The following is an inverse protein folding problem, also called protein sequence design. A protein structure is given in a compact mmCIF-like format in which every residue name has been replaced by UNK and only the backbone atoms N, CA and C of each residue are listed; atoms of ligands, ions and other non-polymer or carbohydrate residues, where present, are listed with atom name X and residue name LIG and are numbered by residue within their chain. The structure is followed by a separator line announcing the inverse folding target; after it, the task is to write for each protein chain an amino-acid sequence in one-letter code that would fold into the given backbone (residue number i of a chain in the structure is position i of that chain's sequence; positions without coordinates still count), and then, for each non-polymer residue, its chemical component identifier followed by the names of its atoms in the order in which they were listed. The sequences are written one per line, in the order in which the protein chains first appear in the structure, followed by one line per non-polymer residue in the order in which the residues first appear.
data_IF_911615307632
#
_entry.id   IF_911615307632
#
_cell.length_a   1.000
_cell.length_b   1.000
_cell.length_c   1.000
_cell.angle_alpha   90.00
_cell.angle_beta   90.00
_cell.angle_gamma   90.00
#
_symmetry.space_group_name_H-M   'P 1'
#
loop_
_entity.id
_entity.type
_entity.pdbx_description
1 polymer ?
#
# COMPACT_ATOMS: atom_id res chain seq x y z
N UNK A 1 42.65 -8.59 3.85
CA UNK A 1 42.12 -9.95 4.23
C UNK A 1 41.88 -9.92 5.65
N UNK A 2 43.09 -10.02 6.72
CA UNK A 2 43.57 -10.39 7.80
C UNK A 2 42.41 -8.89 8.73
N UNK A 3 42.69 -7.63 8.39
CA UNK A 3 42.04 -6.51 8.84
C UNK A 3 40.57 -6.31 8.34
N UNK A 4 39.89 -6.29 7.24
CA UNK A 4 38.38 -6.41 6.99
C UNK A 4 37.54 -7.36 7.36
N UNK A 5 38.43 -9.27 8.08
CA UNK A 5 37.36 -9.21 8.79
C UNK A 5 37.53 -9.54 9.79
N UNK A 6 38.48 -8.77 10.82
CA UNK A 6 38.61 -8.48 11.94
C UNK A 6 37.35 -6.88 11.98
N UNK A 7 37.15 -6.13 10.46
CA UNK A 7 36.18 -5.11 10.89
C UNK A 7 34.68 -5.49 10.23
N UNK A 8 34.43 -7.13 9.46
CA UNK A 8 33.11 -7.43 9.74
C UNK A 8 32.84 -7.94 10.83
N UNK A 9 33.64 -8.60 11.90
CA UNK A 9 33.27 -8.94 13.39
C UNK A 9 32.69 -8.13 13.80
N UNK A 10 33.58 -7.01 14.38
CA UNK A 10 33.00 -5.82 14.66
C UNK A 10 31.54 -5.06 14.29
N UNK A 11 31.25 -5.15 13.28
CA UNK A 11 30.13 -4.67 12.29
C UNK A 11 28.96 -5.15 12.82
N UNK A 12 29.64 -6.77 13.12
CA UNK A 12 28.28 -7.92 13.04
C UNK A 12 27.76 -7.12 14.80
N UNK A 13 29.07 -7.33 15.25
CA UNK A 13 28.66 -7.23 16.82
C UNK A 13 27.46 -6.16 17.14
N UNK A 14 27.81 -4.72 16.33
CA UNK A 14 27.52 -3.49 16.46
C UNK A 14 25.97 -3.58 15.89
N UNK A 15 26.09 -4.42 14.68
CA UNK A 15 24.38 -4.28 14.41
C UNK A 15 23.52 -5.31 15.16
N UNK A 16 24.50 -6.50 15.51
CA UNK A 16 23.29 -7.25 16.35
C UNK A 16 22.83 -6.62 17.74
N UNK A 17 23.71 -5.49 18.16
CA UNK A 17 23.25 -4.69 19.08
C UNK A 17 22.16 -3.16 18.84
N UNK A 18 21.56 -3.76 16.98
CA UNK A 18 20.91 -2.55 17.12
C UNK A 18 21.70 -0.87 16.59
N UNK A 19 23.09 -0.78 16.49
CA UNK A 19 23.51 0.18 15.92
C UNK A 19 23.07 0.23 14.39
N UNK A 20 22.03 0.89 14.35
CA UNK A 20 22.12 1.36 12.43
C UNK A 20 22.89 1.52 11.62
N UNK A 21 23.89 2.21 12.03
CA UNK A 21 25.33 2.59 10.58
C UNK A 21 26.10 1.45 10.77
N UNK A 22 26.28 0.68 11.86
CA UNK A 22 26.74 -0.24 11.37
C UNK A 22 26.19 -1.85 11.04
N UNK A 23 24.25 -1.54 10.65
CA UNK A 23 23.93 -2.77 10.03
C UNK A 23 23.82 -1.83 8.46
N UNK A 24 23.84 -0.75 8.72
CA UNK A 24 23.75 -0.45 6.84
C UNK A 24 25.43 -0.72 6.52
N UNK A 25 26.66 -0.16 7.05
CA UNK A 25 27.74 -0.49 6.37
C UNK A 25 27.88 -2.21 6.35
N UNK A 26 27.48 -2.59 7.31
CA UNK A 26 27.54 -4.22 7.15
C UNK A 26 26.72 -4.97 6.23
N UNK A 27 25.80 -4.24 5.63
CA UNK A 27 24.73 -4.70 4.35
C UNK A 27 25.24 -4.49 3.11
N UNK A 28 26.25 -3.09 3.14
CA UNK A 28 26.79 -3.19 2.33
C UNK A 28 28.14 -3.80 2.04
N UNK A 29 28.52 -3.85 2.98
CA UNK A 29 30.02 -4.92 2.34
C UNK A 29 29.31 -6.38 2.48
N UNK A 30 28.18 -6.94 2.64
CA UNK A 30 27.42 -8.21 2.23
C UNK A 30 27.25 -8.27 0.57
N UNK A 31 26.80 -7.07 0.18
CA UNK A 31 26.14 -6.62 -0.97
C UNK A 31 27.59 -6.95 -2.24
N UNK A 32 28.14 -6.26 -1.35
CA UNK A 32 29.82 -6.29 -2.39
C UNK A 32 30.32 -7.19 -2.81
N UNK A 33 30.17 -8.56 -1.29
CA UNK A 33 30.39 -9.69 -1.74
C UNK A 33 29.88 -10.37 -2.58
N UNK A 34 28.33 -10.31 -2.41
CA UNK A 34 27.39 -10.84 -3.41
C UNK A 34 27.49 -12.35 -3.78
N UNK A 35 27.96 -12.99 -2.57
CA UNK A 35 28.14 -14.56 -2.84
C UNK A 35 26.81 -15.13 -1.60
N UNK A 36 26.81 -16.78 -2.13
CA UNK A 36 25.36 -17.18 -1.38
C UNK A 36 25.61 -17.27 0.28
N UNK A 37 26.91 -17.08 0.80
CA UNK A 37 26.66 -16.99 1.77
C UNK A 37 26.25 -15.66 2.28
N UNK A 38 26.94 -14.42 1.88
CA UNK A 38 26.24 -13.03 2.22
C UNK A 38 24.68 -13.05 2.03
N UNK A 39 24.12 -13.24 0.88
CA UNK A 39 23.15 -13.56 0.95
C UNK A 39 22.31 -14.21 2.46
N UNK A 40 22.94 -15.34 2.44
CA UNK A 40 21.77 -16.14 3.64
C UNK A 40 22.43 -15.51 4.72
N UNK A 41 23.44 -14.55 5.34
CA UNK A 41 23.62 -13.81 6.21
C UNK A 41 22.44 -12.82 6.07
N UNK A 42 22.54 -12.00 4.66
CA UNK A 42 21.87 -11.09 4.98
C UNK A 42 20.06 -11.70 5.47
N UNK A 43 19.87 -12.97 4.76
CA UNK A 43 18.45 -13.01 5.15
C UNK A 43 18.21 -13.66 6.50
N UNK A 44 19.38 -14.25 7.08
CA UNK A 44 19.06 -14.14 8.71
C UNK A 44 19.29 -13.04 9.50
N UNK A 45 20.05 -11.87 8.87
CA UNK A 45 19.36 -10.49 9.57
C UNK A 45 18.64 -10.29 8.99
N UNK A 46 17.55 -10.23 8.75
CA UNK A 46 16.46 -9.26 8.16
C UNK A 46 15.47 -10.54 8.76
N UNK A 47 15.16 -11.73 8.96
CA UNK A 47 14.46 -12.73 10.06
C UNK A 47 14.54 -11.98 11.55
N UNK A 48 15.72 -11.62 11.81
CA UNK A 48 16.13 -11.30 13.40
C UNK A 48 15.61 -9.44 13.20
N UNK A 49 14.94 -8.69 12.37
CA UNK A 49 14.22 -7.58 12.48
C UNK A 49 15.62 -6.55 11.90
N UNK A 50 16.63 -6.59 11.60
CA UNK A 50 17.35 -5.79 10.66
C UNK A 50 16.72 -5.33 9.97
N UNK A 51 15.97 -3.96 9.81
CA UNK A 51 15.27 -2.93 8.46
C UNK A 51 15.97 -3.08 7.48
N UNK A 52 17.28 -2.43 7.85
CA UNK A 52 18.49 -2.57 6.66
C UNK A 52 18.33 -3.31 5.32
N UNK A 53 18.44 -4.80 6.06
CA UNK A 53 18.83 -6.10 5.14
C UNK A 53 17.28 -6.35 4.75
N UNK A 54 16.57 -6.31 5.34
CA UNK A 54 15.05 -6.40 4.73
C UNK A 54 14.75 -5.36 3.56
N UNK A 55 14.80 -4.35 3.75
CA UNK A 55 14.87 -3.54 2.55
C UNK A 55 15.15 -3.54 1.09
N UNK A 56 16.52 -3.84 1.74
CA UNK A 56 17.82 -4.53 0.64
C UNK A 56 17.17 -5.52 -0.16
N UNK A 57 17.02 -6.55 0.68
CA UNK A 57 16.74 -7.74 -0.03
C UNK A 57 15.16 -7.61 -0.88
N UNK A 58 14.31 -7.03 -0.34
CA UNK A 58 12.77 -6.26 -0.93
C UNK A 58 13.43 -6.13 -1.86
N UNK A 59 13.92 -5.16 -2.31
CA UNK A 59 14.52 -3.81 -3.08
C UNK A 59 15.43 -4.73 -4.67
N UNK A 60 15.82 -6.05 -4.15
CA UNK A 60 16.83 -6.88 -4.93
C UNK A 60 15.51 -8.34 -5.41
N UNK A 61 14.33 -8.15 -5.03
CA UNK A 61 13.01 -9.40 -5.52
C UNK A 61 13.29 -10.31 -4.95
N UNK A 62 14.02 -10.38 -3.41
CA UNK A 62 13.94 -11.69 -2.40
C UNK A 62 13.07 -12.36 -2.34
N UNK A 63 12.47 -13.44 -2.83
CA UNK A 63 10.94 -13.72 -2.66
C UNK A 63 10.57 -14.15 -0.79
N UNK A 64 11.67 -15.14 -0.28
CA UNK A 64 12.08 -15.33 1.04
C UNK A 64 11.33 -14.01 1.84
N UNK A 65 12.36 -12.87 1.63
CA UNK A 65 12.22 -11.74 2.20
C UNK A 65 10.46 -11.22 2.10
N UNK A 66 10.34 -10.80 1.00
CA UNK A 66 9.11 -10.44 0.57
C UNK A 66 7.78 -11.70 0.96
N UNK A 67 7.98 -12.50 1.27
CA UNK A 67 6.73 -13.34 2.03
C UNK A 67 6.82 -13.31 3.56
N UNK A 68 8.40 -13.05 4.17
CA UNK A 68 8.74 -13.06 5.37
C UNK A 68 7.62 -11.60 5.54
N UNK A 69 8.09 -10.67 5.08
CA UNK A 69 7.30 -8.86 4.84
C UNK A 69 6.12 -9.27 5.39
N UNK A 70 5.41 -9.85 4.16
CA UNK A 70 4.15 -9.93 4.00
C UNK A 70 3.03 -10.67 5.05
N UNK A 71 3.78 -12.04 5.76
CA UNK A 71 3.17 -12.41 6.84
C UNK A 71 3.66 -11.67 7.79
N UNK A 72 4.33 -11.06 8.08
CA UNK A 72 4.66 -9.81 9.05
C UNK A 72 3.82 -8.86 9.75
N UNK A 73 3.62 -8.32 7.74
CA UNK A 73 2.08 -7.25 8.00
C UNK A 73 1.02 -7.47 8.39
N UNK A 74 0.83 -9.21 7.52
CA UNK A 74 -0.99 -9.54 8.14
C UNK A 74 -0.84 -9.95 9.47
N UNK A 75 -0.01 -9.65 10.27
CA UNK A 75 -0.07 -10.55 11.77
C UNK A 75 -0.20 -9.07 12.45
N UNK A 76 -0.22 -7.26 11.58
CA UNK A 76 -0.22 -5.92 12.13
C UNK A 76 1.19 -6.12 12.52
N UNK A 77 2.20 -6.48 12.12
CA UNK A 77 3.56 -5.52 11.95
C UNK A 77 3.48 -3.87 11.24
N UNK A 78 3.67 -2.83 11.89
CA UNK A 78 3.13 -1.66 11.06
C UNK A 78 4.49 -1.07 10.16
N UNK A 79 5.64 -1.32 10.42
CA UNK A 79 6.46 -1.20 9.74
C UNK A 79 6.81 -2.20 8.57
N UNK A 80 6.35 -3.58 8.51
CA UNK A 80 6.92 -4.42 7.76
C UNK A 80 5.16 -4.06 6.81
N UNK A 81 4.23 -4.04 7.32
CA UNK A 81 2.92 -3.42 6.38
C UNK A 81 3.12 -2.16 6.07
N UNK A 82 3.77 -1.09 6.41
CA UNK A 82 4.43 -0.28 5.59
C UNK A 82 5.36 -0.60 4.65
N UNK A 83 6.36 -1.31 4.36
CA UNK A 83 7.58 -1.72 3.79
C UNK A 83 6.57 -2.67 2.72
N UNK A 84 5.71 -3.55 2.77
CA UNK A 84 4.79 -4.21 1.61
C UNK A 84 3.90 -3.44 1.29
N UNK A 85 3.66 -2.41 1.20
CA UNK A 85 2.66 -0.99 1.01
C UNK A 85 3.75 -0.51 -0.28
N UNK A 86 4.35 0.27 0.72
CA UNK A 86 5.46 0.71 -0.78
C UNK A 86 6.30 -0.03 -1.95
N UNK A 87 6.70 -1.21 -1.56
CA UNK A 87 7.36 -1.95 -2.06
C UNK A 87 6.88 -4.09 -3.05
N UNK A 88 5.95 -4.04 -2.39
CA UNK A 88 5.71 -5.29 -2.43
C UNK A 88 4.30 -5.21 -3.08
N UNK A 89 3.30 -3.81 -2.95
CA UNK A 89 2.10 -4.14 -3.90
C UNK A 89 2.24 -3.15 -4.84
N UNK A 90 1.93 -4.38 -5.74
CA UNK A 90 2.48 -3.64 -7.12
C UNK A 90 0.82 -3.27 -7.74
N UNK A 91 1.04 -1.88 -8.60
CA UNK A 91 -0.18 -1.27 -9.00
C UNK A 91 -0.56 -2.31 -10.27
N UNK A 92 -2.00 -2.82 -9.89
CA UNK A 92 -2.27 -4.18 -11.08
C UNK A 92 -2.19 -5.56 -11.12
N UNK A 93 -1.77 -5.65 -9.54
CA UNK A 93 -1.51 -7.13 -9.39
C UNK A 93 -3.09 -7.61 -8.81
N UNK A 94 -3.35 -8.68 -9.28
CA UNK A 94 -4.78 -9.01 -8.70
C UNK A 94 -4.77 -9.48 -7.33
N UNK A 95 -3.84 -9.68 -6.48
CA UNK A 95 -3.97 -9.43 -5.48
C UNK A 95 -3.85 -8.76 -4.17
N UNK A 96 -3.13 -7.56 -5.04
CA UNK A 96 -2.75 -5.98 -4.47
C UNK A 96 -4.21 -5.61 -3.43
N UNK A 97 -5.15 -5.54 -4.31
CA UNK A 97 -6.89 -5.58 -3.30
C UNK A 97 -6.90 -6.20 -2.45
N UNK A 98 -6.53 -7.39 -2.42
CA UNK A 98 -6.61 -8.55 -1.05
C UNK A 98 -5.42 -7.70 0.43
N UNK A 99 -3.95 -7.56 -0.20
CA UNK A 99 -3.39 -7.50 0.89
C UNK A 99 -3.59 -6.20 1.49
N UNK A 100 -3.51 -4.91 0.45
CA UNK A 100 -4.12 -3.84 1.08
C UNK A 100 -5.29 -3.53 1.91
N UNK A 101 -6.42 -4.50 1.65
CA UNK A 101 -7.05 -4.61 2.41
C UNK A 101 -7.28 -5.49 3.68
N UNK A 102 -6.53 -6.40 3.70
CA UNK A 102 -5.66 -6.61 4.95
C UNK A 102 -4.94 -6.12 6.03
N UNK A 103 -4.06 -5.37 5.19
CA UNK A 103 -3.12 -4.16 6.17
C UNK A 103 -4.38 -3.36 6.32
N UNK A 104 -4.69 -2.50 5.79
CA UNK A 104 -5.93 -1.59 6.30
C UNK A 104 -6.82 -1.95 7.43
N UNK A 105 -7.53 -3.31 7.27
CA UNK A 105 -8.08 -3.92 8.71
C UNK A 105 -7.21 -4.04 9.97
N UNK A 106 -5.74 -4.24 9.52
CA UNK A 106 -4.93 -4.04 10.50
C UNK A 106 -4.43 -2.68 10.99
N UNK A 107 -5.39 -1.69 10.84
CA UNK A 107 -5.10 -0.54 10.88
C UNK A 107 -3.85 0.45 10.03
N UNK A 108 -2.92 0.02 9.15
CA UNK A 108 -2.66 0.98 8.45
C UNK A 108 -2.60 2.10 7.71
N UNK A 109 -2.83 3.22 7.82
CA UNK A 109 -3.32 4.07 7.31
C UNK A 109 -2.95 3.92 5.70
N UNK A 110 -1.48 4.18 5.08
CA UNK A 110 -1.17 3.84 3.64
C UNK A 110 -1.68 3.25 3.10
N UNK A 111 -1.84 1.73 3.25
CA UNK A 111 -2.61 0.56 3.00
C UNK A 111 -4.02 1.21 2.33
N UNK A 112 -4.76 1.95 3.91
CA UNK A 112 -6.03 2.09 3.55
C UNK A 112 -6.29 3.38 2.39
N UNK A 113 -5.13 4.21 2.06
CA UNK A 113 -5.26 5.47 1.29
C UNK A 113 -4.93 4.51 0.23
N UNK A 114 -3.59 3.16 -0.03
CA UNK A 114 -3.37 2.92 -1.41
C UNK A 114 -5.13 1.82 -1.94
N UNK A 115 -5.58 1.14 -0.82
CA UNK A 115 -6.37 1.02 -1.38
C UNK A 115 -7.59 1.30 -2.11
N UNK A 116 -7.93 2.52 -1.24
CA UNK A 116 -9.34 3.68 -1.94
C UNK A 116 -9.10 4.02 -3.15
N UNK A 117 -7.41 4.11 -3.23
CA UNK A 117 -7.41 4.32 -4.73
C UNK A 117 -7.68 3.45 -5.79
N UNK A 118 -7.24 2.68 -5.36
CA UNK A 118 -7.13 1.16 -6.20
C UNK A 118 -8.92 1.20 -6.52
N UNK A 119 -9.52 1.01 -5.64
CA UNK A 119 -11.24 0.81 -5.66
C UNK A 119 -11.42 2.04 -6.47
N UNK A 120 -11.40 3.07 -6.77
CA UNK A 120 -11.68 4.29 -7.27
C UNK A 120 -11.58 4.09 -9.13
N UNK A 121 -9.85 3.57 -8.99
CA UNK A 121 -9.23 2.94 -10.75
C UNK A 121 -10.49 2.23 -10.94
N UNK A 122 -10.42 1.19 -10.32
CA UNK A 122 -11.14 0.11 -10.56
C UNK A 122 -13.07 0.52 -10.91
N UNK A 123 -13.20 1.15 -10.62
CA UNK A 123 -14.57 2.03 -11.15
C UNK A 123 -15.75 1.11 -11.18
N UNK A 124 -16.17 0.15 -10.74
CA UNK A 124 -16.62 -0.72 -10.42
C UNK A 124 -17.80 -0.91 -9.19
N UNK A 125 -18.80 -1.38 -9.37
CA UNK A 125 -20.16 -1.83 -8.43
C UNK A 125 -19.57 -2.28 -7.46
N UNK A 126 -18.42 -3.26 -7.08
CA UNK A 126 -17.79 -4.01 -6.55
C UNK A 126 -17.11 -2.89 -5.78
N UNK A 127 -16.42 -2.15 -6.27
CA UNK A 127 -15.42 -1.65 -5.53
C UNK A 127 -16.21 -0.05 -5.22
N UNK A 128 -17.23 0.49 -5.54
CA UNK A 128 -19.15 1.53 -4.96
C UNK A 128 -19.10 0.60 -3.96
N UNK A 129 -19.03 -1.31 -3.58
CA UNK A 129 -19.89 -1.07 -2.58
C UNK A 129 -18.72 -1.54 -1.34
N UNK A 130 -17.89 -1.37 -1.85
CA UNK A 130 -16.68 -1.37 -0.51
C UNK A 130 -16.45 0.13 -0.14
N UNK A 131 -16.36 0.93 -0.73
CA UNK A 131 -15.92 2.18 -0.41
C UNK A 131 -17.82 2.67 0.63
N UNK A 132 -18.35 2.31 -0.07
CA UNK A 132 -19.89 2.54 1.12
C UNK A 132 -19.81 1.76 2.03
N UNK A 133 -18.99 0.54 2.37
CA UNK A 133 -19.45 0.09 3.59
C UNK A 133 -17.94 1.00 4.20
N UNK A 134 -17.22 1.53 3.98
CA UNK A 134 -15.97 2.14 4.80
C UNK A 134 -16.81 3.40 5.02
N UNK A 135 -17.46 4.33 4.41
CA UNK A 135 -18.26 5.69 4.26
C UNK A 135 -19.27 5.15 5.65
N UNK A 136 -20.07 4.19 5.75
CA UNK A 136 -20.73 3.97 6.80
C UNK A 136 -20.36 3.84 8.09
N UNK A 137 -19.25 3.33 7.67
CA UNK A 137 -17.83 3.03 9.13
C UNK A 137 -17.16 4.71 9.57
N UNK A 138 -17.54 5.67 8.81
CA UNK A 138 -17.06 6.70 9.60
C UNK A 138 -15.66 7.12 8.65
N UNK A 139 -15.57 6.35 7.90
CA UNK A 139 -14.46 6.95 6.84
C UNK A 139 -14.96 8.33 5.49
N UNK A 140 -14.59 9.99 6.15
CA UNK A 140 -14.56 10.62 5.37
C UNK A 140 -14.33 10.80 3.64
N UNK A 141 -12.97 10.17 3.81
CA UNK A 141 -12.01 10.23 2.27
C UNK A 141 -13.15 8.67 1.82
N UNK A 142 -13.34 7.69 2.15
CA UNK A 142 -13.92 6.74 1.32
C UNK A 142 -15.74 7.71 1.16
N UNK A 143 -15.99 8.39 1.74
CA UNK A 143 -17.71 8.62 1.39
C UNK A 143 -16.98 9.83 0.30
N UNK A 144 -16.09 10.63 0.12
CA UNK A 144 -15.61 11.63 -0.41
C UNK A 144 -15.63 10.79 -2.24
N UNK A 145 -14.78 9.73 -1.92
CA UNK A 145 -14.36 9.25 -3.43
C UNK A 145 -15.61 8.14 -3.72
N UNK A 146 -16.83 7.89 -3.10
CA UNK A 146 -17.85 7.29 -3.40
C UNK A 146 -18.16 7.96 -3.98
N UNK A 147 -19.04 9.08 -3.65
CA UNK A 147 -19.66 10.14 -4.77
C UNK A 147 -18.07 10.19 -5.97
N UNK A 148 -17.35 10.65 -5.99
CA UNK A 148 -16.51 10.59 -7.05
C UNK A 148 -16.80 9.73 -8.61
N UNK A 149 -16.99 8.18 -7.66
CA UNK A 149 -17.10 7.01 -8.44
C UNK A 149 -18.98 7.36 -9.11
N UNK A 150 -19.29 6.95 -8.54
CA UNK A 150 -20.66 7.36 -8.62
C UNK A 150 -20.95 8.01 -9.73
N UNK A 151 -20.17 9.48 -9.85
CA UNK A 151 -20.32 10.76 -10.48
C UNK A 151 -19.94 10.36 -11.99
N UNK A 152 -18.72 9.16 -12.01
CA UNK A 152 -17.95 8.66 -13.30
C UNK A 152 -18.37 8.01 -13.72
N UNK A 153 -19.35 7.20 -12.62
CA UNK A 153 -20.14 5.82 -13.48
C UNK A 153 -21.25 6.94 -14.45
N UNK A 154 -22.26 7.08 -13.72
CA UNK A 154 -23.15 8.01 -14.05
C UNK A 154 -24.29 7.18 -14.81
N UNK A 155 -24.30 5.88 -14.27
CA UNK A 155 -25.42 4.89 -14.50
C UNK A 155 -26.78 4.99 -13.82
N UNK A 156 -27.81 4.62 -13.87
CA UNK A 156 -29.11 5.04 -13.38
C UNK A 156 -28.96 5.00 -12.10
N UNK A 157 -28.63 3.27 -11.58
CA UNK A 157 -28.27 3.44 -10.04
C UNK A 157 -27.45 4.40 -9.31
N UNK A 158 -25.93 4.42 -9.92
CA UNK A 158 -25.27 5.92 -9.28
C UNK A 158 -25.62 7.46 -9.25
N UNK A 159 -26.71 7.56 -10.21
CA UNK A 159 -27.42 8.47 -9.98
C UNK A 159 -28.57 8.80 -9.30
N UNK A 160 -29.13 7.73 -8.99
CA UNK A 160 -30.32 7.06 -8.27
C UNK A 160 -29.76 7.67 -6.70
N UNK A 161 -28.50 6.78 -6.44
CA UNK A 161 -27.76 7.19 -5.02
C UNK A 161 -27.02 8.35 -4.72
N UNK A 162 -26.62 8.93 -5.51
CA UNK A 162 -26.25 10.17 -5.54
C UNK A 162 -27.52 11.25 -5.41
N UNK A 163 -28.44 10.92 -5.84
CA UNK A 163 -30.22 11.39 -5.54
C UNK A 163 -29.87 11.00 -4.17
N UNK A 164 -30.09 10.17 -3.61
CA UNK A 164 -30.43 9.74 -1.79
C UNK A 164 -29.41 10.78 -1.32
N UNK A 165 -27.56 10.72 -1.30
CA UNK A 165 -26.39 11.25 -0.86
C UNK A 165 -27.05 13.01 -0.54
N UNK A 166 -27.45 13.39 -2.10
CA UNK A 166 -27.71 14.99 -1.74
C UNK A 166 -29.02 15.40 -1.45
N UNK A 167 -29.77 14.54 -1.37
CA UNK A 167 -31.29 14.38 -0.54
C UNK A 167 -31.15 14.55 0.71
N UNK A 168 -29.86 13.78 1.77
CA UNK A 168 -29.66 13.74 2.70
C UNK A 168 -28.68 14.62 3.30
N UNK A 169 -28.20 15.73 2.04
CA UNK A 169 -27.57 17.02 2.41
C UNK A 169 -26.21 16.84 2.20
N UNK A 170 -25.43 15.72 1.64
CA UNK A 170 -24.48 16.11 1.08
C UNK A 170 -24.04 16.61 -0.15
N UNK A 171 -23.79 17.64 0.33
CA UNK A 171 -23.56 18.87 -0.74
C UNK A 171 -22.78 18.44 -2.17
N UNK A 172 -21.78 17.97 -2.12
CA UNK A 172 -20.66 17.05 -2.92
C UNK A 172 -21.07 16.23 -4.37
N UNK A 173 -22.19 15.32 -3.34
CA UNK A 173 -23.13 14.96 -4.18
C UNK A 173 -24.22 15.53 -4.79
N UNK A 174 -24.90 16.49 -4.25
CA UNK A 174 -25.69 17.53 -4.74
C UNK A 174 -24.93 18.12 -6.17
N UNK A 175 -23.59 18.77 -6.16
CA UNK A 175 -22.71 19.51 -6.84
C UNK A 175 -22.84 18.35 -8.20
N UNK A 176 -22.44 17.09 -8.07
CA UNK A 176 -21.86 16.07 -9.31
C UNK A 176 -23.18 16.11 -9.77
N UNK A 177 -24.17 15.70 -9.21
CA UNK A 177 -25.48 15.49 -9.65
C UNK A 177 -26.29 16.70 -10.62
N UNK A 178 -25.50 18.14 -10.51
CA UNK A 178 -25.78 19.49 -11.31
C UNK A 178 -24.96 19.40 -12.29
N UNK A 179 -23.86 19.05 -12.40
CA UNK A 179 -22.55 18.53 -13.31
C UNK A 179 -22.82 17.44 -14.21
N UNK A 180 -23.83 16.41 -13.79
CA UNK A 180 -24.15 15.34 -14.79
C UNK A 180 -25.03 16.10 -15.68
N UNK A 181 -26.25 16.27 -15.37
CA UNK A 181 -27.05 16.82 -15.97
C UNK A 181 -26.96 18.09 -17.04
N UNK A 182 -26.13 18.69 -16.67
CA UNK A 182 -25.04 19.94 -17.49
C UNK A 182 -24.80 18.92 -18.81
N UNK A 183 -24.03 18.29 -18.55
CA UNK A 183 -23.55 17.43 -19.60
C UNK A 183 -24.41 16.35 -20.31
N UNK A 184 -25.55 15.87 -19.65
CA UNK A 184 -26.38 15.24 -20.64
C UNK A 184 -27.46 16.09 -21.40
N UNK A 185 -27.79 17.69 -20.78
CA UNK A 185 -28.29 18.06 -21.83
C UNK A 185 -27.21 19.09 -22.76
N UNK A 186 -26.29 18.69 -23.29
CA UNK A 186 -25.25 18.77 -23.87
C UNK A 186 -24.26 17.90 -24.85
N UNK A 187 -25.34 17.35 -25.10
CA UNK A 187 -24.31 16.24 -26.29
C UNK A 187 -23.79 16.50 -27.51
N UNK A 188 -22.81 17.60 -27.33
CA UNK A 188 -21.32 17.69 -28.34
C UNK A 188 -21.74 19.53 -28.65
N UNK A 189 -20.41 20.01 -27.70
CA UNK A 189 -19.98 21.03 -28.15
C UNK A 189 -18.68 20.68 -27.71
N UNK A 190 -17.68 19.46 -28.39
CA UNK A 190 -16.17 19.25 -28.70
C UNK A 190 -16.63 18.47 -30.23
N UNK A 191 -15.71 19.10 -31.31
CA UNK A 191 -15.60 18.34 -32.34
C UNK A 191 -14.00 17.83 -31.83
#
# INVERSE_FOLDING_TARGET
MRDDEAALVELRALADRGVWSASERLVELLVDRGDDAAVAELRARAGRGDGYATELLVAMGDPETAEAVRSRARAGERYAADLAVEWLVEPGDPEAVSELRAYAEAGNGYAEEALLRLLVDRGDEEAAGELRTRAAAGNGHAAILLVRLLAARGDHRAVAELRTLAGAGDRYAGRRLAELRVNRRTPGARG
#
